data_IF_611725369221
#
_entry.id   IF_611725369221
#
_cell.length_a   1.000
_cell.length_b   1.000
_cell.length_c   1.000
_cell.angle_alpha   90.00
_cell.angle_beta   90.00
_cell.angle_gamma   90.00
#
_symmetry.space_group_name_H-M   'P 1'
#
loop_
_entity.id
_entity.type
_entity.pdbx_description
1 polymer ?
#
# COMPACT_ATOMS: atom_id res chain seq x y z
N UNK A 1 -48.66 42.33 8.60
CA UNK A 1 -49.55 41.13 7.94
C UNK A 1 -48.00 40.20 7.63
N UNK A 2 -48.28 39.27 8.66
CA UNK A 2 -47.39 38.39 8.34
C UNK A 2 -47.40 36.93 7.36
N UNK A 3 -46.72 37.01 6.38
CA UNK A 3 -46.90 36.11 5.35
C UNK A 3 -46.84 34.67 5.71
N UNK A 4 -47.92 34.16 5.64
CA UNK A 4 -47.81 32.21 6.21
C UNK A 4 -46.80 31.65 4.99
N UNK A 5 -46.00 31.22 5.71
CA UNK A 5 -44.91 30.25 4.75
C UNK A 5 -45.36 28.99 4.65
N UNK A 6 -46.12 29.34 3.20
CA UNK A 6 -46.20 27.67 2.55
C UNK A 6 -45.07 26.40 2.78
N UNK A 7 -46.19 25.14 3.94
CA UNK A 7 -45.26 24.60 4.03
C UNK A 7 -45.18 23.47 2.96
N UNK A 8 -45.46 23.98 1.95
CA UNK A 8 -45.18 23.16 0.30
C UNK A 8 -43.59 23.60 0.10
N UNK A 9 -43.48 24.85 0.19
CA UNK A 9 -41.70 25.19 -0.18
C UNK A 9 -40.89 25.02 0.93
N UNK A 10 -41.29 25.03 2.68
CA UNK A 10 -40.61 24.57 3.35
C UNK A 10 -40.14 22.71 3.15
N UNK A 11 -41.00 21.76 2.82
CA UNK A 11 -40.92 20.46 2.03
C UNK A 11 -39.59 20.82 1.08
N UNK A 12 -40.18 21.24 0.15
CA UNK A 12 -39.31 21.37 -1.34
C UNK A 12 -38.24 21.98 -0.53
N UNK A 13 -37.59 22.80 0.25
CA UNK A 13 -36.31 23.39 0.35
C UNK A 13 -35.99 22.39 1.09
N UNK A 14 -36.72 21.66 2.23
CA UNK A 14 -35.88 20.82 3.16
C UNK A 14 -35.61 19.22 2.19
N UNK A 15 -36.23 18.96 0.95
CA UNK A 15 -35.77 17.93 -0.47
C UNK A 15 -34.36 18.16 -0.89
N UNK A 16 -34.42 19.85 -1.28
CA UNK A 16 -33.68 20.85 -1.79
C UNK A 16 -32.03 20.08 -1.22
N UNK A 17 -32.25 20.26 0.38
CA UNK A 17 -31.32 20.16 1.22
C UNK A 17 -30.67 18.90 1.27
N UNK A 18 -31.73 17.33 1.05
CA UNK A 18 -31.10 16.66 1.32
C UNK A 18 -30.63 16.14 -0.25
N UNK A 19 -30.98 16.51 -1.24
CA UNK A 19 -30.02 16.13 -2.32
C UNK A 19 -28.47 16.90 -2.43
N UNK A 20 -28.39 17.45 -1.69
CA UNK A 20 -26.76 18.04 -1.64
C UNK A 20 -25.81 17.07 -1.89
N UNK A 21 -25.22 16.73 -2.46
CA UNK A 21 -24.13 15.99 -3.03
C UNK A 21 -22.82 16.68 -2.30
N UNK A 22 -22.76 16.55 -0.88
CA UNK A 22 -21.93 16.87 -0.36
C UNK A 22 -20.85 16.05 -0.94
N UNK A 23 -19.63 15.98 -1.73
CA UNK A 23 -19.31 15.20 -2.27
C UNK A 23 -18.18 15.04 -0.64
N UNK A 24 -18.38 14.10 0.29
CA UNK A 24 -16.83 13.56 0.96
C UNK A 24 -16.43 13.70 0.80
N UNK A 25 -15.26 14.27 0.77
CA UNK A 25 -14.10 14.12 0.46
C UNK A 25 -13.50 12.62 1.34
N UNK A 26 -13.60 11.05 1.01
CA UNK A 26 -13.11 10.30 1.47
C UNK A 26 -12.12 9.73 1.15
N UNK A 27 -11.60 10.98 2.59
CA UNK A 27 -10.54 9.98 3.23
C UNK A 27 -9.88 8.66 4.05
N UNK A 28 -9.08 8.54 3.02
CA UNK A 28 -9.33 6.46 4.12
C UNK A 28 -7.99 6.33 4.29
N UNK A 29 -8.00 6.76 5.64
CA UNK A 29 -6.78 6.54 7.37
C UNK A 29 -5.76 5.18 7.60
N UNK A 30 -5.69 4.87 7.22
CA UNK A 30 -4.74 3.49 7.96
C UNK A 30 -4.37 3.85 8.73
N UNK A 31 -3.95 2.97 10.24
CA UNK A 31 -3.04 3.61 11.11
C UNK A 31 -3.03 2.35 11.87
N UNK A 32 -1.53 1.97 12.13
CA UNK A 32 -1.24 0.37 13.25
C UNK A 32 -0.13 0.78 14.14
N UNK A 33 -0.34 1.26 15.31
CA UNK A 33 0.90 1.05 16.17
C UNK A 33 1.32 0.03 16.29
N UNK A 34 0.46 -1.24 15.76
CA UNK A 34 1.70 -1.97 15.87
C UNK A 34 0.67 -3.37 15.13
N UNK A 35 1.54 -4.66 14.85
CA UNK A 35 0.59 -5.30 14.07
C UNK A 35 -0.34 -6.60 15.15
N UNK A 36 -0.41 -6.61 16.23
CA UNK A 36 -1.15 -7.56 17.00
C UNK A 36 -2.40 -8.10 17.19
N UNK A 37 -2.60 -7.08 16.68
CA UNK A 37 -4.56 -6.94 16.54
C UNK A 37 -5.08 -6.48 14.81
N UNK A 38 -3.89 -6.53 13.51
CA UNK A 38 -4.39 -6.22 12.68
C UNK A 38 -4.79 -7.17 12.19
N UNK A 39 -5.25 -8.71 12.93
CA UNK A 39 -6.44 -9.66 12.41
C UNK A 39 -6.76 -9.66 11.13
N UNK A 40 -8.28 -9.34 10.16
CA UNK A 40 -8.26 -9.79 8.93
C UNK A 40 -8.06 -8.71 8.19
N UNK A 41 -7.71 -7.38 8.93
CA UNK A 41 -7.03 -6.47 7.32
C UNK A 41 -5.93 -6.42 6.88
N UNK A 42 -5.09 -7.60 6.82
CA UNK A 42 -3.41 -7.43 6.65
C UNK A 42 -4.10 -8.99 5.74
N UNK A 43 -3.52 -9.04 4.12
CA UNK A 43 -2.82 -10.54 3.78
C UNK A 43 -1.67 -10.55 4.01
N UNK A 44 -1.06 -11.54 4.57
CA UNK A 44 -0.04 -11.78 4.40
C UNK A 44 0.61 -12.92 3.79
N UNK A 45 1.34 -12.91 2.63
CA UNK A 45 1.85 -13.96 1.68
C UNK A 45 3.86 -14.16 2.10
N UNK A 46 3.75 -15.64 1.65
CA UNK A 46 5.22 -15.96 1.34
C UNK A 46 5.80 -16.12 3.04
N UNK A 47 6.55 -15.73 3.02
CA UNK A 47 6.98 -15.76 4.94
C UNK A 47 6.81 -14.61 5.68
N UNK A 48 6.06 -13.80 5.44
CA UNK A 48 5.58 -12.92 5.87
C UNK A 48 4.99 -13.42 7.28
N UNK A 49 4.72 -12.85 8.44
CA UNK A 49 4.02 -13.13 9.53
C UNK A 49 4.04 -11.68 10.67
N UNK A 50 3.63 -11.95 11.77
CA UNK A 50 3.54 -10.81 12.67
C UNK A 50 4.00 -11.40 13.86
N UNK A 51 5.15 -11.37 14.38
CA UNK A 51 5.62 -11.55 15.76
C UNK A 51 4.76 -11.38 17.21
N UNK A 52 4.92 -12.30 18.03
CA UNK A 52 3.76 -11.91 19.18
C UNK A 52 3.94 -10.50 20.31
N UNK A 53 5.38 -10.08 19.67
CA UNK A 53 5.43 -8.36 20.08
C UNK A 53 5.07 -7.65 19.39
N UNK A 54 3.82 -8.38 18.50
CA UNK A 54 3.37 -7.28 17.44
C UNK A 54 4.21 -6.56 16.11
N UNK A 55 5.46 -6.79 15.67
CA UNK A 55 6.19 -6.60 14.86
C UNK A 55 5.83 -7.44 13.69
N UNK A 56 5.39 -6.53 12.29
CA UNK A 56 5.31 -7.21 11.65
C UNK A 56 6.81 -7.29 10.70
N UNK A 57 7.17 -9.04 10.81
CA UNK A 57 8.32 -9.42 9.78
C UNK A 57 8.02 -9.65 8.62
N UNK A 58 8.47 -9.11 7.49
CA UNK A 58 8.84 -9.64 5.78
C UNK A 58 9.02 -10.57 5.60
N UNK A 59 10.17 -10.79 6.16
CA UNK A 59 11.47 -11.71 5.51
C UNK A 59 12.40 -12.20 6.93
N UNK A 60 13.33 -13.04 6.90
CA UNK A 60 14.25 -13.55 7.89
C UNK A 60 15.51 -13.89 7.44
N UNK A 61 16.28 -13.85 8.02
CA UNK A 61 17.44 -14.63 7.93
C UNK A 61 17.40 -15.62 6.95
N UNK A 62 17.07 -15.93 6.38
CA UNK A 62 16.50 -17.59 5.37
C UNK A 62 16.89 -16.84 4.26
N UNK A 63 17.74 -17.73 2.90
CA UNK A 63 18.20 -17.30 2.15
C UNK A 63 17.35 -16.94 1.04
N UNK A 64 17.16 -15.92 0.34
CA UNK A 64 16.25 -16.21 -1.20
C UNK A 64 14.58 -16.35 -0.78
N UNK A 65 14.16 -15.79 0.53
CA UNK A 65 12.63 -16.01 0.48
C UNK A 65 12.17 -13.98 0.47
N UNK A 66 10.90 -14.34 0.17
CA UNK A 66 10.06 -13.10 -0.25
C UNK A 66 8.72 -12.76 1.09
N UNK A 67 8.09 -12.43 1.07
CA UNK A 67 7.10 -11.91 1.71
C UNK A 67 6.58 -10.47 1.91
N UNK A 68 5.16 -10.89 1.65
CA UNK A 68 4.29 -9.52 1.16
C UNK A 68 2.96 -9.36 2.63
N UNK A 69 2.82 -7.86 3.22
CA UNK A 69 2.02 -7.62 3.99
C UNK A 69 1.25 -6.85 2.99
N UNK A 70 -0.10 -6.57 2.39
CA UNK A 70 -0.97 -6.29 1.91
C UNK A 70 -2.36 -5.78 2.97
N UNK A 71 -2.68 -4.70 2.97
CA UNK A 71 -4.02 -4.57 3.06
C UNK A 71 -5.11 -5.16 2.63
N UNK A 72 -5.64 -5.62 3.48
CA UNK A 72 -6.86 -6.53 2.48
C UNK A 72 -8.12 -6.30 1.74
N UNK A 73 -8.02 -4.80 2.34
CA UNK A 73 -9.06 -4.19 1.33
C UNK A 73 -8.71 -3.34 0.47
N UNK A 74 -9.10 -3.39 -0.77
CA UNK A 74 -8.40 -2.47 -1.92
C UNK A 74 -8.55 -1.22 -1.65
N UNK A 75 -7.60 0.10 -1.90
CA UNK A 75 -7.58 0.97 -1.78
C UNK A 75 -7.35 1.76 -3.15
N UNK A 76 -8.71 2.87 -3.08
CA UNK A 76 -8.61 3.51 -4.60
C UNK A 76 -7.54 4.78 -4.86
N UNK A 77 -6.96 4.53 -5.74
CA UNK A 77 -5.33 5.07 -5.91
C UNK A 77 -6.04 6.38 -7.47
N UNK A 78 -7.22 5.94 -7.87
CA UNK A 78 -7.84 7.16 -8.66
C UNK A 78 -9.17 7.32 -8.83
N UNK A 79 -9.56 8.93 -9.37
CA UNK A 79 -10.75 8.92 -8.75
C UNK A 79 -11.69 8.72 -9.95
N UNK A 80 -12.78 7.74 -9.83
CA UNK A 80 -14.01 7.09 -10.55
C UNK A 80 -14.69 8.48 -11.39
N UNK A 81 -14.76 9.86 -11.51
CA UNK A 81 -15.30 10.78 -11.81
C UNK A 81 -14.23 11.34 -13.49
N UNK A 82 -12.97 11.21 -13.38
CA UNK A 82 -11.93 11.93 -14.02
C UNK A 82 -10.77 11.16 -13.94
N UNK A 83 -10.62 10.22 -13.62
CA UNK A 83 -9.33 9.25 -13.66
C UNK A 83 -8.40 9.58 -13.26
N UNK A 84 -8.40 11.00 -12.10
CA UNK A 84 -6.99 11.67 -12.14
C UNK A 84 -6.55 10.93 -10.21
N UNK A 85 -5.45 11.17 -10.27
CA UNK A 85 -4.48 10.38 -9.72
C UNK A 85 -5.06 10.64 -8.15
N UNK A 86 -4.97 9.99 -7.06
CA UNK A 86 -5.36 10.61 -5.42
C UNK A 86 -3.88 11.29 -4.69
N UNK A 87 -3.95 11.96 -4.27
CA UNK A 87 -2.81 11.94 -3.34
C UNK A 87 -2.63 11.61 -2.25
N UNK A 88 -1.77 10.78 -1.87
CA UNK A 88 -1.36 10.39 -0.69
C UNK A 88 -0.82 10.63 0.37
N UNK A 89 -0.68 10.21 1.57
CA UNK A 89 0.88 9.99 2.75
C UNK A 89 0.83 8.95 3.37
N UNK A 90 2.41 8.93 3.77
CA UNK A 90 2.48 7.34 4.28
C UNK A 90 3.60 7.59 5.32
N UNK A 91 3.36 7.10 6.62
CA UNK A 91 4.77 7.50 7.35
C UNK A 91 4.91 5.91 8.07
N UNK A 92 5.80 5.49 8.05
CA UNK A 92 6.25 3.98 8.68
C UNK A 92 7.65 3.86 9.21
N UNK A 93 7.87 3.00 10.89
CA UNK A 93 9.57 2.71 11.22
C UNK A 93 9.66 1.42 10.73
N UNK A 94 10.80 0.56 10.36
CA UNK A 94 10.97 -0.22 9.69
C UNK A 94 12.51 -0.40 10.36
N UNK A 95 12.93 -1.70 10.14
CA UNK A 95 14.47 -2.18 10.95
C UNK A 95 14.77 -3.53 9.65
N UNK A 96 15.73 -2.96 9.19
CA UNK A 96 16.97 -4.14 8.21
C UNK A 96 17.73 -4.43 8.79
N UNK A 97 17.84 -5.54 9.86
CA UNK A 97 18.75 -6.65 10.31
C UNK A 97 19.43 -7.87 9.63
N UNK A 98 20.91 -7.46 9.09
CA UNK A 98 21.41 -8.32 8.07
C UNK A 98 21.73 -9.87 9.24
N UNK A 99 22.10 -11.23 8.65
CA UNK A 99 22.23 -12.34 9.37
C UNK A 99 24.29 -11.60 9.78
N UNK A 100 24.74 -11.18 8.48
CA UNK A 100 26.46 -11.04 9.20
C UNK A 100 26.12 -9.26 8.89
N UNK A 101 27.30 -8.81 9.44
CA UNK A 101 27.25 -7.21 9.72
C UNK A 101 27.86 -6.51 7.95
N UNK A 102 28.37 -7.22 7.37
CA UNK A 102 28.97 -6.87 6.07
C UNK A 102 28.11 -8.01 4.62
N UNK A 103 27.05 -8.63 4.92
CA UNK A 103 26.34 -8.82 3.92
C UNK A 103 24.63 -9.59 4.71
N UNK A 104 24.28 -8.57 4.33
CA UNK A 104 22.35 -7.81 4.00
C UNK A 104 21.65 -8.75 3.08
N UNK A 105 20.47 -8.49 2.94
CA UNK A 105 19.46 -8.47 2.24
C UNK A 105 19.55 -7.46 0.93
N UNK A 106 18.84 -7.54 -0.38
CA UNK A 106 18.40 -6.49 -1.23
C UNK A 106 17.75 -5.71 -1.03
N UNK A 107 16.79 -6.03 0.21
CA UNK A 107 16.19 -4.66 0.86
C UNK A 107 14.67 -4.98 1.37
N UNK A 108 13.53 -4.21 0.96
CA UNK A 108 12.00 -3.97 0.49
C UNK A 108 11.58 -2.95 0.02
N UNK A 109 10.01 -3.16 0.07
CA UNK A 109 9.11 -2.08 -0.95
C UNK A 109 8.18 -1.25 -0.16
N UNK A 110 7.62 -0.22 -0.29
CA UNK A 110 6.09 -0.27 0.02
C UNK A 110 5.64 0.38 -1.42
N UNK A 111 4.47 -0.72 -1.56
CA UNK A 111 4.24 -0.61 -2.80
C UNK A 111 2.36 -0.81 -2.87
N UNK A 112 1.91 0.22 -4.42
CA UNK A 112 0.39 -0.42 -4.64
C UNK A 112 0.51 -1.23 -5.54
N UNK A 113 0.00 -2.03 -5.41
CA UNK A 113 -0.26 -3.11 -7.01
C UNK A 113 -2.24 -3.33 -6.99
N UNK A 114 -2.36 -4.00 -8.21
CA UNK A 114 -3.63 -4.25 -8.45
C UNK A 114 -4.41 -5.18 -7.56
N UNK A 115 -3.63 -6.43 -7.05
CA UNK A 115 -3.79 -7.82 -6.06
C UNK A 115 -3.11 -7.87 -5.10
N UNK A 116 -3.25 -8.33 -4.13
CA UNK A 116 -2.77 -8.61 -2.53
C UNK A 116 -2.29 -9.82 -2.72
N UNK A 117 -2.03 -10.40 -4.03
CA UNK A 117 -0.88 -11.27 -4.44
C UNK A 117 -0.47 -11.40 -5.41
N UNK A 118 1.19 -11.61 -5.67
CA UNK A 118 2.08 -10.93 -6.41
C UNK A 118 2.43 -12.79 -7.20
N UNK A 119 1.84 -13.23 -8.15
CA UNK A 119 2.23 -14.94 -8.22
C UNK A 119 3.09 -14.68 -9.21
N UNK A 120 4.36 -15.81 -9.17
CA UNK A 120 5.68 -15.36 -9.81
C UNK A 120 6.69 -14.58 -9.40
N UNK A 121 6.53 -13.64 -8.54
CA UNK A 121 7.58 -12.53 -8.43
C UNK A 121 8.57 -13.26 -7.69
N UNK A 122 9.57 -12.73 -7.68
CA UNK A 122 10.93 -13.13 -7.33
C UNK A 122 11.79 -12.60 -6.15
N UNK A 123 12.25 -13.18 -5.17
CA UNK A 123 12.91 -12.68 -4.00
C UNK A 123 14.49 -11.82 -4.89
N UNK A 124 15.48 -11.38 -3.97
CA UNK A 124 16.84 -10.62 -3.99
C UNK A 124 16.46 -9.59 -4.67
N UNK A 125 16.74 -9.03 -5.85
CA UNK A 125 16.59 -7.38 -6.98
C UNK A 125 15.58 -7.30 -7.63
N UNK A 126 14.64 -8.26 -7.85
CA UNK A 126 12.97 -7.66 -7.53
C UNK A 126 12.10 -7.33 -6.12
N UNK A 127 12.99 -7.44 -5.28
CA UNK A 127 12.20 -7.39 -4.07
C UNK A 127 10.63 -8.14 -3.86
N UNK A 128 10.55 -8.71 -4.35
CA UNK A 128 9.17 -9.72 -4.59
C UNK A 128 8.24 -9.14 -4.93
N UNK A 129 8.56 -8.41 -6.23
CA UNK A 129 7.16 -7.47 -6.88
C UNK A 129 7.33 -7.83 -8.21
N UNK A 130 8.12 -8.66 -8.70
CA UNK A 130 8.37 -8.61 -10.35
C UNK A 130 9.23 -9.95 -10.12
N UNK A 131 9.70 -10.36 -11.66
CA UNK A 131 10.69 -11.37 -11.73
C UNK A 131 10.83 -11.06 -13.37
N UNK A 132 12.01 -11.80 -13.98
CA UNK A 132 12.76 -11.36 -14.98
C UNK A 132 12.20 -11.75 -16.12
N UNK A 133 10.89 -11.94 -16.43
CA UNK A 133 10.14 -12.04 -17.64
C UNK A 133 8.94 -10.84 -17.73
N UNK A 134 8.55 -10.54 -16.65
CA UNK A 134 7.85 -8.99 -16.63
C UNK A 134 8.38 -8.06 -16.31
N UNK A 135 9.93 -7.93 -15.93
CA UNK A 135 10.38 -6.51 -15.43
C UNK A 135 10.26 -5.81 -16.35
N UNK A 136 9.68 -4.10 -16.22
CA UNK A 136 9.57 -3.11 -17.36
C UNK A 136 7.97 -3.16 -17.79
N UNK A 137 7.42 -4.25 -17.79
CA UNK A 137 5.94 -4.37 -18.08
C UNK A 137 4.94 -3.36 -17.63
N UNK A 138 4.32 -2.46 -18.99
CA UNK A 138 3.57 -1.25 -18.47
C UNK A 138 2.13 -2.39 -17.67
N UNK A 139 2.21 -3.63 -18.07
CA UNK A 139 0.60 -4.11 -17.49
C UNK A 139 0.65 -5.00 -16.17
N UNK A 140 1.86 -4.39 -15.53
CA UNK A 140 1.94 -5.03 -13.81
C UNK A 140 1.15 -4.05 -12.88
N UNK A 141 1.16 -2.73 -13.71
CA UNK A 141 0.26 -1.91 -13.11
C UNK A 141 0.68 -1.81 -11.25
N UNK A 142 2.42 -1.55 -11.27
CA UNK A 142 2.56 -1.37 -9.85
C UNK A 142 3.52 0.27 -10.15
N UNK A 143 3.24 0.72 -8.51
CA UNK A 143 4.03 1.77 -7.96
C UNK A 143 4.59 1.19 -6.93
N UNK A 144 6.18 1.78 -6.58
CA UNK A 144 7.32 1.18 -5.78
C UNK A 144 7.52 2.40 -5.13
N UNK A 145 8.02 2.39 -4.23
CA UNK A 145 9.31 3.12 -3.01
C UNK A 145 10.06 2.32 -2.81
N UNK A 146 11.07 1.84 -3.14
CA UNK A 146 12.22 0.52 -2.56
C UNK A 146 12.97 1.16 -1.56
N UNK A 147 13.76 0.26 -0.73
CA UNK A 147 14.73 0.67 0.03
C UNK A 147 16.01 -0.37 -0.12
N UNK A 148 16.86 -0.33 -0.93
CA UNK A 148 17.88 -1.33 -1.44
C UNK A 148 19.13 -1.01 -1.16
N UNK A 149 19.54 -2.08 -0.52
CA UNK A 149 21.22 -1.80 -0.14
C UNK A 149 21.91 -2.68 -0.88
N UNK A 150 21.55 -3.40 -2.36
CA UNK A 150 22.73 -4.33 -2.79
C UNK A 150 22.54 -3.33 -4.44
N UNK A 151 23.80 -3.28 -4.48
CA UNK A 151 23.93 -2.74 -5.91
C UNK A 151 23.78 -3.99 -7.31
N UNK A 152 22.29 -3.65 -8.07
CA UNK A 152 22.19 -4.76 -8.90
C UNK A 152 22.28 -3.65 -10.12
N UNK A 153 23.48 -4.59 -10.90
CA UNK A 153 24.46 -3.59 -12.01
C UNK A 153 23.21 -3.82 -13.26
N UNK A 154 22.62 -5.04 -13.82
CA UNK A 154 21.37 -5.12 -14.27
C UNK A 154 20.22 -4.40 -14.34
N UNK A 155 20.13 -3.70 -13.30
CA UNK A 155 18.95 -2.54 -12.54
C UNK A 155 19.25 -0.97 -13.18
N UNK A 156 21.20 -0.79 -13.32
CA UNK A 156 21.37 0.57 -13.13
C UNK A 156 21.18 1.34 -11.80
N UNK A 157 21.63 0.79 -10.97
CA UNK A 157 20.97 0.85 -9.48
C UNK A 157 22.41 1.57 -9.53
N UNK A 158 22.45 3.45 -8.85
CA UNK A 158 23.26 4.40 -8.86
C UNK A 158 24.60 3.52 -7.81
N UNK A 159 24.25 2.98 -6.64
CA UNK A 159 25.20 2.29 -5.85
C UNK A 159 24.48 1.35 -5.11
N UNK A 160 25.02 0.83 -3.96
CA UNK A 160 25.01 -0.43 -2.78
C UNK A 160 23.88 0.27 -1.42
N UNK A 161 22.78 1.55 -1.79
CA UNK A 161 22.38 2.05 -0.75
C UNK A 161 21.51 3.38 -1.57
N UNK A 162 20.20 3.32 -1.87
CA UNK A 162 19.30 4.28 -2.51
C UNK A 162 18.24 3.28 -2.12
#
# INVERSE_FOLDING_TARGET
MASKLNLFWVVVLFSLLLINPFFLCQSQELYFSGFNHAGSNLTLNGIAKILKNGILQLTNDTSRLLGHAFYSSPIRVKSSRNGQALSFSTVFGFALVPEFQTLGGHGFAFTFAPNNELPGALPSQYLGLLNASDNGNLTNHIFAVEFDEVQDFEFKDINDNH
#
